data_IF_604374984255
#
_entry.id   IF_604374984255
#
_cell.length_a   1.000
_cell.length_b   1.000
_cell.length_c   1.000
_cell.angle_alpha   90.00
_cell.angle_beta   90.00
_cell.angle_gamma   90.00
#
_symmetry.space_group_name_H-M   'P 1'
#
loop_
_entity.id
_entity.type
_entity.pdbx_description
1 polymer ?
#
# COMPACT_ATOMS: atom_id res chain seq x y z
N UNK A 1 -34.32 0.63 20.85
CA UNK A 1 -33.78 1.36 21.28
C UNK A 1 -32.43 1.12 19.53
N UNK A 2 -32.90 1.66 18.57
CA UNK A 2 -31.61 1.47 17.34
C UNK A 2 -30.57 2.59 17.61
N UNK A 3 -29.43 2.27 17.69
CA UNK A 3 -27.94 3.07 17.71
C UNK A 3 -28.36 3.61 16.47
N UNK A 4 -28.34 5.19 16.09
CA UNK A 4 -28.21 5.77 14.71
C UNK A 4 -26.24 5.18 14.52
N UNK A 5 -26.07 4.35 14.09
CA UNK A 5 -25.02 4.02 13.08
C UNK A 5 -24.70 5.26 12.60
N UNK A 6 -23.57 6.07 12.38
CA UNK A 6 -23.15 6.73 11.79
C UNK A 6 -22.90 6.05 10.44
N UNK A 7 -23.26 5.55 9.61
CA UNK A 7 -22.71 5.46 8.34
C UNK A 7 -21.71 6.60 7.45
N UNK A 8 -20.51 6.22 7.85
CA UNK A 8 -19.62 7.07 7.53
C UNK A 8 -19.05 6.24 5.81
N UNK A 9 -18.77 7.16 4.88
CA UNK A 9 -17.88 6.47 3.89
C UNK A 9 -16.73 6.65 4.05
N UNK A 10 -15.92 5.86 3.33
CA UNK A 10 -14.13 5.51 4.17
C UNK A 10 -13.69 5.48 2.70
N UNK A 11 -12.53 6.14 1.98
CA UNK A 11 -11.30 5.76 1.31
C UNK A 11 -10.09 4.58 1.88
N UNK A 12 -10.17 4.26 1.21
CA UNK A 12 -8.68 3.27 1.67
C UNK A 12 -8.03 3.60 0.85
N UNK A 13 -6.39 3.99 1.35
CA UNK A 13 -5.65 4.57 0.58
C UNK A 13 -4.39 3.44 0.93
N UNK A 14 -3.84 2.24 0.00
CA UNK A 14 -2.30 1.38 0.27
C UNK A 14 -1.06 2.57 0.02
N UNK A 15 -0.28 1.85 1.41
CA UNK A 15 1.39 2.31 1.21
C UNK A 15 1.81 0.99 0.63
N UNK A 16 2.84 1.39 -0.87
CA UNK A 16 3.36 0.28 -1.43
C UNK A 16 5.19 0.59 -1.51
N UNK A 17 5.44 -0.31 -1.56
CA UNK A 17 6.89 0.32 -2.75
C UNK A 17 7.36 -0.02 -4.11
N UNK A 18 5.62 -0.43 -4.36
CA UNK A 18 6.07 -0.82 -6.17
C UNK A 18 5.50 0.08 -6.75
N UNK A 19 6.62 0.42 -7.91
CA UNK A 19 6.05 1.25 -9.10
C UNK A 19 4.68 0.48 -9.62
N UNK A 20 4.21 -0.41 -9.80
CA UNK A 20 2.94 -1.45 -9.95
C UNK A 20 3.14 -2.16 -9.65
N UNK A 21 1.91 -3.02 -10.08
CA UNK A 21 1.59 -4.75 -9.73
C UNK A 21 2.70 -6.04 -10.25
N UNK A 22 2.98 -7.00 -9.79
CA UNK A 22 3.71 -7.69 -10.29
C UNK A 22 3.33 -8.15 -11.96
N UNK A 23 4.16 -8.09 -12.73
CA UNK A 23 3.66 -8.49 -14.13
C UNK A 23 4.50 -8.97 -15.06
N UNK A 24 4.22 -9.60 -16.14
CA UNK A 24 5.12 -10.12 -17.02
C UNK A 24 6.30 -8.81 -17.71
N UNK A 25 7.24 -9.03 -18.10
CA UNK A 25 7.99 -8.04 -18.99
C UNK A 25 7.18 -8.04 -20.18
N UNK A 26 7.37 -6.70 -20.63
CA UNK A 26 6.74 -6.20 -21.47
C UNK A 26 7.40 -4.91 -22.62
N UNK A 27 7.63 -4.71 -23.66
CA UNK A 27 8.23 -3.51 -24.28
C UNK A 27 8.14 -2.20 -23.49
N UNK A 28 6.99 -1.97 -23.20
CA UNK A 28 6.31 -1.13 -22.26
C UNK A 28 5.60 -1.26 -21.07
N UNK A 29 6.00 -0.73 -20.23
CA UNK A 29 4.80 -0.95 -18.95
C UNK A 29 4.57 0.58 -18.83
N UNK A 30 3.09 1.06 -18.13
CA UNK A 30 3.25 2.18 -17.65
C UNK A 30 3.09 2.11 -16.29
N UNK A 31 4.05 2.98 -15.54
CA UNK A 31 3.92 3.19 -14.13
C UNK A 31 2.86 4.01 -13.25
N UNK A 32 2.26 3.34 -12.72
CA UNK A 32 0.84 3.58 -11.94
C UNK A 32 1.00 4.40 -10.90
N UNK A 33 2.47 4.00 -10.27
CA UNK A 33 2.67 4.60 -8.52
C UNK A 33 3.96 4.94 -8.84
N UNK A 34 4.04 5.93 -8.08
CA UNK A 34 5.23 7.23 -7.90
C UNK A 34 5.77 7.43 -6.82
N UNK A 35 7.49 7.13 -6.29
CA UNK A 35 7.27 7.80 -4.77
C UNK A 35 7.35 9.18 -4.16
N UNK A 36 7.21 9.24 -2.95
CA UNK A 36 6.84 10.50 -2.54
C UNK A 36 8.31 11.84 -2.45
N UNK A 37 9.05 10.87 -3.27
CA UNK A 37 10.88 11.10 -2.65
C UNK A 37 11.43 10.88 -4.01
N UNK A 38 12.53 11.67 -4.03
CA UNK A 38 13.58 11.08 -4.89
C UNK A 38 14.23 9.34 -4.42
N UNK A 39 14.37 9.37 -5.46
CA UNK A 39 14.46 7.62 -5.35
C UNK A 39 15.04 6.78 -5.97
N UNK A 40 16.03 5.69 -5.76
CA UNK A 40 16.73 4.66 -7.20
C UNK A 40 15.57 3.44 -7.20
N UNK A 41 15.46 3.11 -8.28
CA UNK A 41 14.52 1.87 -8.64
C UNK A 41 15.19 0.35 -8.81
N UNK A 42 14.95 0.02 -7.67
CA UNK A 42 15.24 -1.79 -8.08
C UNK A 42 14.12 -2.67 -8.63
N UNK A 43 15.22 -3.09 -9.82
CA UNK A 43 14.13 -4.30 -10.52
C UNK A 43 14.57 -5.89 -10.23
N UNK A 44 13.58 -6.28 -9.95
CA UNK A 44 13.94 -7.84 -9.70
C UNK A 44 13.11 -8.58 -10.36
N UNK A 45 13.93 -9.93 -11.20
CA UNK A 45 13.18 -10.63 -12.21
C UNK A 45 12.80 -12.08 -10.94
N UNK A 46 11.37 -12.11 -11.34
CA UNK A 46 11.33 -13.68 -10.34
C UNK A 46 12.18 -15.03 -10.56
N UNK A 47 12.67 -15.03 -12.21
CA UNK A 47 13.95 -15.77 -13.09
C UNK A 47 15.41 -15.06 -13.04
N UNK A 48 15.89 -15.76 -13.13
CA UNK A 48 17.44 -15.70 -13.79
C UNK A 48 17.16 -15.22 -15.43
N UNK A 49 17.44 -13.85 -16.08
CA UNK A 49 17.50 -14.17 -17.22
C UNK A 49 18.26 -13.11 -17.99
N UNK A 50 18.54 -12.99 -19.38
CA UNK A 50 19.68 -12.30 -19.74
C UNK A 50 18.59 -10.96 -20.39
N UNK A 51 19.18 -10.16 -20.14
CA UNK A 51 18.81 -8.57 -21.53
C UNK A 51 19.06 -7.29 -20.74
N UNK A 52 17.68 -6.04 -21.39
CA UNK A 52 18.01 -4.92 -20.58
C UNK A 52 16.61 -4.48 -20.29
N UNK A 53 16.49 -3.73 -19.05
CA UNK A 53 15.44 -3.27 -18.80
C UNK A 53 15.73 -1.36 -18.79
N UNK A 54 14.80 -0.77 -19.58
CA UNK A 54 15.33 0.88 -19.35
C UNK A 54 14.11 0.88 -18.73
N UNK A 55 14.76 2.02 -17.06
CA UNK A 55 13.55 2.81 -16.63
C UNK A 55 13.73 4.34 -17.16
N UNK A 56 12.89 4.71 -17.62
CA UNK A 56 12.31 6.06 -17.62
C UNK A 56 11.28 7.33 -16.77
N UNK A 57 11.97 7.89 -17.18
CA UNK A 57 11.38 8.81 -15.91
C UNK A 57 11.86 10.66 -15.58
N UNK A 58 11.45 11.19 -14.68
CA UNK A 58 12.19 12.85 -14.26
C UNK A 58 13.20 12.76 -13.41
N UNK A 59 13.64 13.83 -13.06
CA UNK A 59 14.50 14.28 -11.93
C UNK A 59 14.91 15.96 -12.36
N UNK A 60 14.26 16.55 -11.23
CA UNK A 60 14.02 18.30 -11.22
C UNK A 60 13.51 18.22 -12.23
N UNK A 61 12.68 18.13 -12.96
CA UNK A 61 11.20 17.97 -13.70
C UNK A 61 11.89 17.94 -15.33
N UNK A 62 13.36 17.49 -15.52
CA UNK A 62 14.34 17.01 -16.64
C UNK A 62 13.92 15.25 -17.12
N UNK A 63 13.23 15.11 -18.28
CA UNK A 63 13.73 14.19 -18.51
C UNK A 63 14.86 12.97 -18.55
N UNK A 64 14.61 12.02 -17.57
CA UNK A 64 16.03 11.05 -17.75
C UNK A 64 15.94 9.46 -17.91
N UNK A 65 16.73 9.17 -18.39
CA UNK A 65 16.42 7.35 -18.82
C UNK A 65 17.89 6.44 -17.61
N UNK A 66 18.07 5.92 -17.28
CA UNK A 66 18.83 4.97 -17.10
C UNK A 66 18.32 3.23 -17.08
N UNK A 67 19.38 2.69 -17.57
CA UNK A 67 19.51 1.02 -18.01
C UNK A 67 20.08 0.16 -17.07
N UNK A 68 19.48 -0.82 -16.90
CA UNK A 68 19.75 -2.48 -16.17
C UNK A 68 19.92 -3.17 -17.15
N UNK A 69 21.15 -3.85 -16.90
CA UNK A 69 21.65 -5.00 -18.01
C UNK A 69 21.68 -6.10 -17.04
N UNK A 70 21.23 -7.33 -17.30
CA UNK A 70 20.43 -8.65 -16.45
C UNK A 70 21.58 -9.81 -17.39
N UNK A 71 22.63 -10.14 -16.90
CA UNK A 71 23.91 -11.37 -17.88
C UNK A 71 23.23 -12.59 -17.10
N UNK A 72 22.59 -12.84 -16.12
CA UNK A 72 21.99 -13.98 -15.08
C UNK A 72 21.31 -13.67 -13.66
N UNK A 73 22.17 -12.34 -13.55
CA UNK A 73 21.47 -11.75 -12.64
C UNK A 73 19.87 -11.60 -12.68
N UNK A 74 19.37 -11.58 -11.17
CA UNK A 74 17.64 -11.84 -11.15
C UNK A 74 17.55 -10.15 -10.31
N UNK A 75 18.14 -9.85 -10.17
CA UNK A 75 18.35 -8.11 -9.45
C UNK A 75 19.17 -6.98 -9.88
N UNK A 76 18.33 -6.18 -9.77
CA UNK A 76 19.45 -5.22 -10.67
C UNK A 76 18.63 -4.12 -10.19
N UNK A 77 19.48 -2.43 -9.93
CA UNK A 77 18.85 -1.68 -9.03
C UNK A 77 19.94 -0.35 -10.12
N UNK A 78 19.45 0.71 -10.41
CA UNK A 78 19.48 2.09 -11.21
C UNK A 78 20.63 2.74 -10.30
N UNK A 79 21.28 3.44 -11.13
CA UNK A 79 22.24 4.35 -10.86
C UNK A 79 21.97 5.58 -10.46
N UNK A 80 20.81 6.03 -11.18
CA UNK A 80 20.17 7.45 -11.07
C UNK A 80 19.45 7.17 -10.50
N UNK A 81 18.71 8.53 -9.73
CA UNK A 81 17.52 8.67 -9.29
C UNK A 81 16.33 9.37 -9.66
N UNK A 82 15.45 9.05 -9.61
CA UNK A 82 14.29 9.75 -10.51
C UNK A 82 13.29 10.12 -9.22
N UNK A 83 12.31 11.10 -9.35
CA UNK A 83 11.77 12.20 -8.71
C UNK A 83 9.77 11.04 -9.17
N UNK A 84 10.17 10.80 -10.19
CA UNK A 84 9.08 10.26 -10.73
C UNK A 84 9.42 8.99 -12.03
N UNK A 85 8.78 8.03 -12.06
CA UNK A 85 8.80 7.19 -13.11
C UNK A 85 7.85 7.25 -13.94
N UNK A 86 8.19 7.32 -15.18
CA UNK A 86 6.91 7.34 -16.37
C UNK A 86 7.15 6.02 -16.91
N UNK A 87 7.72 5.39 -17.12
CA UNK A 87 7.73 4.17 -18.12
C UNK A 87 8.71 2.93 -17.32
N UNK A 88 8.53 1.80 -17.79
CA UNK A 88 9.35 0.45 -17.90
C UNK A 88 9.39 0.24 -19.30
N UNK A 89 10.68 -0.57 -19.97
CA UNK A 89 10.81 -0.96 -20.80
C UNK A 89 11.59 -2.15 -20.68
N UNK A 90 10.94 -3.56 -21.22
CA UNK A 90 12.13 -4.63 -21.12
C UNK A 90 12.21 -4.59 -22.95
N UNK A 91 13.79 -4.94 -23.09
CA UNK A 91 14.23 -5.54 -24.86
C UNK A 91 13.73 -6.66 -25.08
N UNK A 92 13.61 -7.16 -26.00
CA UNK A 92 13.18 -8.63 -26.74
C UNK A 92 13.61 -9.40 -26.54
N UNK A 93 14.58 -9.77 -25.81
CA UNK A 93 15.51 -10.78 -24.60
C UNK A 93 14.54 -11.21 -23.51
N UNK A 94 14.09 -10.30 -22.40
CA UNK A 94 13.56 -10.47 -21.64
C UNK A 94 11.83 -10.82 -21.51
N UNK A 95 11.09 -9.46 -23.04
CA UNK A 95 9.67 -10.36 -23.31
C UNK A 95 9.60 -11.50 -23.50
N UNK A 96 10.61 -11.96 -24.35
CA UNK A 96 10.70 -13.27 -25.11
C UNK A 96 10.81 -14.23 -24.17
N UNK A 97 11.71 -14.58 -22.73
CA UNK A 97 12.27 -15.17 -21.66
C UNK A 97 11.11 -15.71 -21.14
N UNK A 98 9.86 -14.72 -21.16
CA UNK A 98 8.79 -15.13 -20.37
C UNK A 98 8.55 -14.26 -18.51
N UNK A 99 9.74 -13.82 -18.65
CA UNK A 99 9.84 -13.07 -16.95
C UNK A 99 8.92 -12.12 -16.56
N UNK A 100 8.60 -12.60 -15.24
CA UNK A 100 7.83 -11.66 -14.60
C UNK A 100 8.91 -10.54 -13.93
N UNK A 101 8.80 -9.44 -13.79
CA UNK A 101 8.81 -8.23 -12.84
C UNK A 101 8.16 -7.97 -11.80
N UNK A 102 8.98 -7.75 -10.87
CA UNK A 102 9.03 -6.94 -9.71
C UNK A 102 10.03 -5.76 -9.62
N UNK A 103 8.69 -4.23 -9.44
CA UNK A 103 9.65 -2.89 -9.59
C UNK A 103 9.57 -2.11 -8.34
N UNK A 104 10.62 -1.61 -7.45
CA UNK A 104 10.45 -1.12 -6.15
C UNK A 104 11.25 0.11 -6.23
N UNK A 105 10.80 0.88 -5.48
CA UNK A 105 11.85 2.39 -4.87
C UNK A 105 12.81 2.48 -4.10
N UNK A 106 13.43 2.43 -3.86
CA UNK A 106 14.66 2.69 -2.27
C UNK A 106 15.15 4.29 -1.85
N UNK A 107 14.29 4.81 -0.97
CA UNK A 107 14.70 6.32 -0.85
C UNK A 107 16.48 6.35 -0.64
N UNK A 108 16.54 7.57 -1.36
CA UNK A 108 18.17 7.93 -1.07
C UNK A 108 18.79 8.02 0.15
N UNK A 109 19.87 6.69 0.45
CA UNK A 109 20.96 6.12 1.36
C UNK A 109 19.72 4.97 2.08
N UNK A 110 19.38 4.39 1.15
CA UNK A 110 18.75 2.78 1.71
C UNK A 110 17.69 2.59 2.56
N UNK A 111 17.10 4.13 2.85
CA UNK A 111 15.59 3.74 3.50
C UNK A 111 14.20 3.13 2.44
N UNK A 112 13.31 2.79 2.74
CA UNK A 112 12.47 2.57 2.63
C UNK A 112 11.29 3.80 2.04
N UNK A 113 11.54 3.80 0.79
CA UNK A 113 10.33 5.08 0.40
C UNK A 113 9.22 4.01 -0.39
N UNK A 114 8.17 5.22 0.00
CA UNK A 114 7.04 4.47 -0.17
C UNK A 114 6.18 5.55 -1.05
N UNK A 115 4.52 5.23 -1.65
CA UNK A 115 3.67 5.92 -2.02
C UNK A 115 2.19 5.45 -1.50
N UNK A 116 1.33 6.54 -1.57
CA UNK A 116 0.28 5.75 -1.44
C UNK A 116 -0.53 6.37 -2.88
N UNK A 117 -1.57 5.21 -3.06
CA UNK A 117 -3.00 4.74 -4.10
C UNK A 117 -3.93 4.54 -3.29
N UNK A 118 -5.17 5.12 -3.94
CA UNK A 118 -6.19 4.84 -3.51
C UNK A 118 -6.58 3.50 -3.99
N UNK A 119 -7.37 2.37 -3.35
CA UNK A 119 -7.87 1.04 -3.51
C UNK A 119 -9.13 1.19 -3.79
N UNK A 120 -10.00 1.73 -3.03
CA UNK A 120 -11.40 1.67 -2.54
C UNK A 120 -11.94 2.67 -2.40
N UNK A 121 -13.07 3.21 -2.18
CA UNK A 121 -13.92 4.32 -1.99
C UNK A 121 -15.70 3.82 -1.88
N UNK A 122 -15.77 3.20 -0.28
CA UNK A 122 -16.95 2.72 -0.21
C UNK A 122 -17.67 2.87 1.12
N UNK A 123 -19.35 2.08 1.40
CA UNK A 123 -20.03 2.18 2.31
C UNK A 123 -20.05 0.97 3.17
N UNK A 124 -20.63 0.55 3.94
CA UNK A 124 -20.60 1.33 5.36
C UNK A 124 -19.07 1.24 6.84
N UNK A 125 -18.57 1.91 7.12
CA UNK A 125 -17.95 1.25 8.27
C UNK A 125 -18.69 2.01 9.63
N UNK A 126 -18.01 1.33 10.53
CA UNK A 126 -18.44 2.10 11.88
C UNK A 126 -17.43 2.21 12.63
N UNK A 127 -17.28 3.37 12.68
CA UNK A 127 -15.68 3.52 13.85
C UNK A 127 -15.90 3.96 15.27
N UNK A 128 -15.63 2.58 15.86
CA UNK A 128 -15.78 2.59 17.33
C UNK A 128 -14.44 3.18 17.92
N UNK A 129 -14.63 4.51 17.94
CA UNK A 129 -13.91 5.53 19.45
C UNK A 129 -14.37 5.12 20.70
N UNK A 130 -12.95 4.80 21.15
CA UNK A 130 -13.71 4.79 23.29
C UNK A 130 -13.98 5.76 23.53
N UNK A 131 -15.26 5.95 23.97
CA UNK A 131 -15.78 7.01 24.18
C UNK A 131 -15.41 6.65 25.78
N UNK A 132 -14.29 7.88 26.34
CA UNK A 132 -14.02 7.46 27.74
C UNK A 132 -14.49 6.30 28.80
N UNK A 133 -14.98 5.42 29.16
CA UNK A 133 -15.65 4.80 29.98
C UNK A 133 -16.65 4.45 30.04
N UNK A 134 -17.02 3.73 28.79
CA UNK A 134 -18.11 2.87 28.57
C UNK A 134 -17.40 2.16 27.13
N UNK A 135 -17.15 0.90 27.12
CA UNK A 135 -17.66 -0.28 26.40
C UNK A 135 -16.41 -1.28 27.24
N UNK A 136 -17.09 -2.17 27.48
CA UNK A 136 -16.57 -3.82 28.26
C UNK A 136 -15.67 -4.91 26.68
N UNK A 137 -14.15 -4.55 27.13
CA UNK A 137 -13.60 -5.34 26.30
C UNK A 137 -12.30 -5.50 26.68
N UNK A 138 -12.09 -6.55 27.31
CA UNK A 138 -10.53 -7.18 27.90
C UNK A 138 -9.54 -6.82 27.43
N UNK A 139 -9.60 -6.12 25.91
CA UNK A 139 -7.98 -5.72 25.31
C UNK A 139 -7.73 -4.66 26.12
N UNK A 140 -7.56 -4.04 26.83
CA UNK A 140 -6.69 -2.44 27.47
C UNK A 140 -5.51 -3.38 28.29
N UNK A 141 -4.87 -3.34 27.73
CA UNK A 141 -3.19 -3.48 28.84
C UNK A 141 -3.59 -2.25 29.28
N UNK A 142 -4.31 -2.10 30.58
CA UNK A 142 -3.84 -1.11 31.78
C UNK A 142 -2.66 -0.91 31.62
N UNK A 143 -2.00 0.05 30.88
CA UNK A 143 -0.44 0.44 30.99
C UNK A 143 -0.78 1.78 32.01
N UNK A 144 0.39 1.69 33.67
CA UNK A 144 0.55 2.40 34.07
C UNK A 144 0.28 4.26 33.41
N UNK A 145 -0.51 4.63 34.94
CA UNK A 145 -1.21 6.04 34.65
C UNK A 145 0.03 6.97 34.39
N UNK A 146 0.65 7.95 33.04
CA UNK A 146 1.26 8.60 32.67
C UNK A 146 2.44 7.63 31.45
N UNK A 147 1.63 6.98 30.93
CA UNK A 147 2.06 6.70 29.71
C UNK A 147 1.00 7.22 28.36
N UNK A 148 1.93 7.68 27.12
CA UNK A 148 0.60 8.61 26.52
C UNK A 148 0.20 7.40 25.80
N UNK A 149 -1.31 7.48 26.19
CA UNK A 149 -2.31 6.85 25.51
C UNK A 149 -2.71 7.07 23.94
N UNK A 150 -1.73 5.64 23.31
CA UNK A 150 -2.20 5.54 22.09
C UNK A 150 -3.70 5.12 22.21
N UNK A 151 -4.92 6.11 21.49
CA UNK A 151 -5.90 5.50 21.40
C UNK A 151 -5.72 4.94 19.79
N UNK A 152 -5.96 3.60 19.91
CA UNK A 152 -6.06 2.63 18.93
C UNK A 152 -7.89 2.01 18.36
N UNK A 153 -7.99 2.87 17.52
CA UNK A 153 -9.66 2.68 17.11
C UNK A 153 -9.83 1.17 16.37
N UNK A 154 -10.98 0.95 16.76
CA UNK A 154 -11.46 0.09 15.69
C UNK A 154 -12.17 0.47 14.84
N UNK A 155 -12.14 -0.35 13.25
CA UNK A 155 -13.21 0.08 12.52
C UNK A 155 -13.65 -1.37 12.22
N UNK A 156 -15.12 -1.30 11.99
CA UNK A 156 -16.00 -2.55 11.64
C UNK A 156 -16.41 -1.89 10.37
N UNK A 157 -15.46 -2.72 9.53
CA UNK A 157 -15.98 -2.23 7.56
C UNK A 157 -17.42 -3.45 6.96
N UNK A 158 -17.80 -3.23 6.63
CA UNK A 158 -19.08 -4.53 5.91
C UNK A 158 -18.35 -5.36 4.73
N UNK A 159 -18.09 -6.60 5.10
CA UNK A 159 -17.24 -7.41 3.77
C UNK A 159 -17.64 -7.30 2.49
N UNK A 160 -16.33 -7.11 1.71
CA UNK A 160 -16.36 -6.87 0.00
C UNK A 160 -15.59 -8.04 -0.53
N UNK A 161 -16.04 -8.94 -1.20
CA UNK A 161 -15.11 -10.19 -1.88
C UNK A 161 -14.04 -9.15 -3.03
N UNK A 162 -14.61 -8.33 -3.14
CA UNK A 162 -13.40 -7.42 -3.87
C UNK A 162 -12.13 -6.77 -3.19
N UNK A 163 -12.43 -6.55 -2.05
CA UNK A 163 -11.09 -6.09 -1.19
C UNK A 163 -10.77 -6.95 0.37
N UNK A 164 -9.96 -6.79 0.50
CA UNK A 164 -9.66 -7.02 1.93
C UNK A 164 -8.41 -6.20 2.16
N UNK A 165 -8.86 -5.21 3.17
CA UNK A 165 -8.05 -4.80 4.10
C UNK A 165 -6.74 -5.30 4.64
N UNK A 166 -5.55 -4.52 3.83
CA UNK A 166 -4.25 -5.33 4.91
C UNK A 166 -3.55 -4.22 6.13
N UNK A 167 -2.75 -4.88 6.80
CA UNK A 167 -1.68 -4.36 7.67
C UNK A 167 -0.90 -3.40 6.45
N UNK A 168 -0.72 -1.74 7.26
CA UNK A 168 -0.17 -1.04 6.30
C UNK A 168 -1.00 -0.25 5.44
N UNK A 169 -2.35 -0.91 5.05
CA UNK A 169 -3.16 0.58 4.33
C UNK A 169 -3.29 1.24 5.37
N UNK A 170 -4.08 2.80 4.69
CA UNK A 170 -4.51 3.84 5.73
C UNK A 170 -5.96 4.07 4.93
N UNK A 171 -6.52 3.94 6.18
CA UNK A 171 -8.04 4.38 6.38
C UNK A 171 -8.13 6.02 6.17
N UNK A 172 -9.30 6.51 5.18
CA UNK A 172 -9.21 7.92 5.37
C UNK A 172 -10.57 7.99 5.54
N UNK A 173 -10.95 9.03 6.54
CA UNK A 173 -12.20 8.92 6.55
C UNK A 173 -12.79 10.25 5.87
N UNK A 174 -13.54 9.76 4.58
CA UNK A 174 -14.11 10.80 3.48
C UNK A 174 -14.54 12.51 3.75
N UNK A 175 -15.23 12.30 5.24
CA UNK A 175 -16.00 13.67 5.73
C UNK A 175 -14.94 14.31 6.23
N UNK A 176 -14.07 13.79 7.20
CA UNK A 176 -13.24 14.53 8.13
C UNK A 176 -11.61 14.35 7.74
N UNK A 177 -11.18 13.81 6.79
CA UNK A 177 -10.31 13.65 6.16
C UNK A 177 -8.73 12.97 7.40
N UNK A 178 -9.51 12.78 8.40
CA UNK A 178 -8.96 11.99 9.29
C UNK A 178 -8.39 10.32 9.11
N UNK A 179 -6.58 10.50 9.10
CA UNK A 179 -6.34 9.78 8.27
C UNK A 179 -5.51 8.23 9.63
N UNK A 180 -6.17 6.94 9.31
CA UNK A 180 -5.88 5.98 10.29
C UNK A 180 -4.96 5.22 9.68
N UNK A 181 -3.73 4.51 9.44
CA UNK A 181 -3.03 3.49 9.80
C UNK A 181 -3.55 2.24 10.41
N UNK A 182 -3.54 1.48 9.20
CA UNK A 182 -4.13 -0.53 9.79
C UNK A 182 -2.84 -0.95 10.06
N UNK A 183 -2.90 -1.68 11.82
CA UNK A 183 -2.12 -2.25 12.51
C UNK A 183 -2.46 -3.56 12.56
N UNK A 184 -3.78 -3.88 12.04
CA UNK A 184 -3.98 -4.98 12.11
C UNK A 184 -5.78 -5.45 11.69
N UNK A 185 -5.90 -6.84 10.89
CA UNK A 185 -6.90 -6.66 9.94
C UNK A 185 -7.53 -8.56 10.42
N UNK A 186 -8.99 -8.40 10.81
CA UNK A 186 -9.45 -9.82 10.97
C UNK A 186 -11.23 -10.06 10.12
N UNK A 187 -11.11 -11.15 9.76
CA UNK A 187 -12.32 -11.10 8.94
C UNK A 187 -13.08 -11.96 10.13
N UNK A 188 -14.36 -11.47 10.59
CA UNK A 188 -15.32 -11.58 11.50
C UNK A 188 -16.97 -12.43 10.49
N UNK A 189 -16.42 -13.57 10.51
CA UNK A 189 -18.33 -13.88 9.84
C UNK A 189 -18.75 -14.54 11.17
N UNK A 190 -19.95 -14.12 10.83
CA UNK A 190 -21.55 -14.43 11.70
C UNK A 190 -22.00 -15.52 11.22
N UNK A 191 -22.81 -16.04 11.66
CA UNK A 191 -24.14 -17.10 11.41
C UNK A 191 -25.15 -16.53 10.97
N UNK A 192 -25.96 -17.42 10.55
CA UNK A 192 -27.26 -16.86 9.39
C UNK A 192 -27.96 -15.45 9.78
N UNK A 193 -28.22 -14.48 9.15
CA UNK A 193 -28.73 -13.85 9.59
C UNK A 193 -28.19 -12.05 10.07
N UNK A 194 -26.28 -12.49 9.89
CA UNK A 194 -25.89 -11.05 9.80
C UNK A 194 -24.97 -10.89 9.15
N UNK A 195 -24.46 -9.59 8.81
CA UNK A 195 -23.65 -9.16 8.04
C UNK A 195 -22.08 -9.35 7.95
N UNK A 196 -21.12 -10.02 7.17
CA UNK A 196 -19.81 -10.52 7.76
C UNK A 196 -19.17 -8.67 7.56
N UNK A 197 -17.99 -8.55 8.08
CA UNK A 197 -17.04 -7.67 8.32
C UNK A 197 -15.76 -8.05 8.36
N UNK A 198 -14.73 -7.08 8.26
CA UNK A 198 -13.61 -6.77 8.84
C UNK A 198 -13.55 -6.21 10.07
N UNK A 199 -12.76 -6.23 11.39
CA UNK A 199 -12.62 -5.92 12.16
C UNK A 199 -10.77 -5.06 12.04
N UNK A 200 -10.96 -4.19 12.33
CA UNK A 200 -9.80 -3.29 11.68
C UNK A 200 -9.10 -2.43 12.87
N UNK A 201 -7.77 -2.80 13.35
CA UNK A 201 -6.84 -2.33 14.33
C UNK A 201 -6.23 -1.25 13.66
N UNK A 202 -6.44 -0.02 14.35
CA UNK A 202 -5.92 1.09 14.03
C UNK A 202 -4.87 2.20 14.81
N UNK A 203 -4.12 3.09 14.23
CA UNK A 203 -3.25 4.45 14.79
C UNK A 203 -3.73 5.42 14.26
N UNK A 204 -4.19 6.69 14.89
CA UNK A 204 -4.45 7.80 14.72
C UNK A 204 -3.30 8.39 13.92
N UNK A 205 -3.00 9.15 12.56
CA UNK A 205 -1.67 9.46 12.28
C UNK A 205 -1.75 11.19 11.68
#
# INVERSE_FOLDING_TARGET
>A
MMMSVLRNRVDITRQTQLLFDVQAAASSISVTRNPSNSSVVQVKLNQASTGVLTVNGTKNLSGITDTISFSSSSLGITVKDFDTVTSIACDATLVSSGSTIEVKYFGKGGGSASSEYAVVSGWPCFINRPLGNSISTQDYRVDSFGSFQTEKPLIFMAYDESFTPAVSDFIVDADTNEKYFVLGVQYIQYSVGYENYWRIIMEMR
#
